data_IF_772361180812
#
_entry.id   IF_772361180812
#
_cell.length_a   1.000
_cell.length_b   1.000
_cell.length_c   1.000
_cell.angle_alpha   90.00
_cell.angle_beta   90.00
_cell.angle_gamma   90.00
#
_symmetry.space_group_name_H-M   'P 1'
#
loop_
_entity.id
_entity.type
_entity.pdbx_description
1 polymer ?
#
# COMPACT_ATOMS: atom_id res chain seq x y z
N UNK A 1 -10.70 -8.26 2.59
CA UNK A 1 -10.20 -6.96 2.84
C UNK A 1 -8.82 -7.23 1.93
N UNK A 2 -7.88 -6.22 1.25
CA UNK A 2 -6.95 -5.94 1.58
C UNK A 2 -5.97 -4.93 2.21
N UNK A 3 -4.34 -5.19 2.43
CA UNK A 3 -3.51 -4.43 3.57
C UNK A 3 -3.81 -3.28 2.99
N UNK A 4 -4.01 -1.76 4.00
CA UNK A 4 -3.12 -0.84 3.82
C UNK A 4 -2.17 0.03 4.61
N UNK A 5 -1.01 0.63 4.20
CA UNK A 5 -0.19 0.90 5.27
C UNK A 5 -0.66 2.23 6.51
N UNK A 6 -0.51 1.33 7.60
CA UNK A 6 -1.74 2.76 8.47
C UNK A 6 -1.31 2.58 9.79
N UNK A 7 -1.08 3.38 10.29
CA UNK A 7 -0.80 3.47 11.94
C UNK A 7 -0.61 4.80 12.35
N UNK A 8 -1.11 4.91 13.90
CA UNK A 8 -1.15 6.31 14.34
C UNK A 8 -1.85 7.54 13.89
N UNK A 9 -3.15 6.97 13.28
CA UNK A 9 -3.99 8.16 12.36
C UNK A 9 -3.13 8.43 10.82
N UNK A 10 -2.58 8.03 10.08
CA UNK A 10 -1.56 8.06 9.18
C UNK A 10 -1.79 7.01 8.42
N UNK A 11 -2.19 7.03 6.76
CA UNK A 11 -1.64 5.95 5.87
C UNK A 11 -1.20 6.21 4.62
N UNK A 12 -1.12 5.37 4.43
CA UNK A 12 -0.53 5.32 2.52
C UNK A 12 -1.28 4.57 1.82
N UNK A 13 -2.11 4.93 0.60
CA UNK A 13 -2.84 4.49 -0.50
C UNK A 13 -2.23 4.38 -1.06
N UNK A 14 -2.59 3.58 -1.66
CA UNK A 14 -2.96 2.64 -3.48
C UNK A 14 -3.80 2.61 -4.17
N UNK A 15 -3.60 3.13 -5.00
CA UNK A 15 -4.77 2.73 -6.04
C UNK A 15 -5.30 1.09 -6.80
N UNK A 16 -5.22 0.71 -5.77
CA UNK A 16 -5.31 -0.94 -6.14
C UNK A 16 -6.31 -1.18 -6.99
N UNK A 17 -5.57 -2.05 -8.01
CA UNK A 17 -6.75 -2.54 -9.34
C UNK A 17 -6.97 -3.72 -9.80
N UNK A 18 -8.07 -4.29 -9.86
CA UNK A 18 -8.55 -5.76 -10.67
C UNK A 18 -6.75 -5.92 -11.64
N UNK A 19 -6.13 -6.80 -11.58
CA UNK A 19 -5.40 -7.87 -11.97
C UNK A 19 -3.78 -7.59 -11.63
N UNK A 20 -4.26 -6.39 -9.97
CA UNK A 20 -2.93 -6.52 -9.33
C UNK A 20 -2.54 -7.79 -8.51
N UNK A 21 -1.34 -7.83 -8.23
CA UNK A 21 -0.93 -9.44 -7.34
C UNK A 21 -0.91 -9.22 -6.21
N UNK A 22 -1.79 -10.43 -5.70
CA UNK A 22 -1.95 -10.27 -3.80
C UNK A 22 -1.40 -11.80 -3.02
N UNK A 23 -0.46 -11.51 -2.25
CA UNK A 23 -0.59 -12.73 -1.32
C UNK A 23 -2.08 -13.04 -0.72
N UNK A 24 -2.91 -14.15 -0.09
CA UNK A 24 -4.16 -13.85 0.78
C UNK A 24 -3.69 -14.74 1.62
N UNK A 25 -3.59 -14.45 2.70
CA UNK A 25 -4.02 -15.23 4.05
C UNK A 25 -5.28 -15.09 4.37
N UNK A 26 -5.60 -16.17 5.16
CA UNK A 26 -6.89 -16.76 4.97
C UNK A 26 -7.07 -16.96 6.69
N UNK A 27 -8.31 -16.86 7.99
CA UNK A 27 -7.77 -16.12 8.65
C UNK A 27 -8.87 -17.75 9.33
N UNK A 28 -8.37 -18.30 10.56
CA UNK A 28 -8.96 -19.83 10.86
C UNK A 28 -10.53 -19.77 11.55
N UNK A 29 -10.64 -18.30 11.69
CA UNK A 29 -12.11 -18.87 11.58
C UNK A 29 -12.87 -17.60 10.76
N UNK A 30 -14.15 -17.40 11.12
CA UNK A 30 -15.00 -16.46 10.44
C UNK A 30 -14.46 -15.24 10.82
N UNK A 31 -14.78 -14.05 10.23
CA UNK A 31 -14.12 -12.83 10.45
C UNK A 31 -15.06 -11.60 10.06
N UNK A 32 -16.18 -12.27 9.69
CA UNK A 32 -17.38 -11.31 8.81
C UNK A 32 -17.95 -10.46 10.05
N UNK A 33 -18.47 -10.73 11.09
CA UNK A 33 -18.82 -9.75 12.31
C UNK A 33 -17.52 -8.88 12.32
N UNK A 34 -16.19 -9.24 12.50
CA UNK A 34 -14.92 -7.70 12.63
C UNK A 34 -14.93 -7.14 11.16
N UNK A 35 -15.24 -7.72 10.16
CA UNK A 35 -15.16 -6.98 8.80
C UNK A 35 -16.34 -5.65 9.20
N UNK A 36 -17.34 -6.19 8.83
CA UNK A 36 -18.18 -5.31 8.96
C UNK A 36 -18.69 -4.11 9.98
N UNK A 37 -18.08 -4.47 11.47
CA UNK A 37 -18.15 -3.53 12.59
C UNK A 37 -17.17 -3.26 13.16
N UNK A 38 -15.70 -3.68 12.83
CA UNK A 38 -14.47 -3.83 13.39
C UNK A 38 -14.77 -4.04 14.70
N UNK A 39 -13.61 -3.83 15.66
CA UNK A 39 -13.30 -4.14 17.07
C UNK A 39 -13.59 -5.81 17.48
N UNK A 40 -13.27 -6.11 18.92
CA UNK A 40 -13.69 -7.24 19.33
C UNK A 40 -15.29 -8.08 19.19
N UNK A 41 -14.94 -9.05 18.18
CA UNK A 41 -16.47 -9.35 18.27
C UNK A 41 -16.62 -11.12 18.48
N UNK A 42 -17.23 -11.72 18.81
CA UNK A 42 -17.91 -13.28 18.33
C UNK A 42 -18.17 -13.26 16.65
N UNK A 43 -17.65 -14.83 16.86
CA UNK A 43 -17.53 -15.30 15.66
C UNK A 43 -19.08 -15.65 15.08
N UNK A 44 -19.40 -14.54 13.94
CA UNK A 44 -21.11 -15.05 13.59
C UNK A 44 -20.98 -16.41 13.41
N UNK A 45 -20.51 -17.24 11.98
CA UNK A 45 -20.73 -18.25 11.66
C UNK A 45 -19.08 -19.31 12.51
N UNK A 46 -19.02 -20.88 12.15
CA UNK A 46 -18.27 -21.93 12.93
C UNK A 46 -17.51 -22.30 11.92
N UNK A 47 -17.65 -21.49 10.40
CA UNK A 47 -16.55 -21.94 9.30
C UNK A 47 -14.79 -21.81 9.76
N UNK A 48 -14.01 -22.59 9.37
CA UNK A 48 -12.75 -22.71 9.72
C UNK A 48 -12.07 -22.52 8.45
N UNK A 49 -10.61 -22.26 8.13
CA UNK A 49 -9.82 -22.01 7.32
C UNK A 49 -10.98 -21.65 5.72
N UNK A 50 -11.94 -20.86 5.85
CA UNK A 50 -12.54 -20.72 4.89
C UNK A 50 -12.45 -19.20 3.79
N UNK A 51 -12.57 -19.62 2.28
CA UNK A 51 -11.99 -18.68 1.51
C UNK A 51 -12.42 -17.33 1.39
N UNK A 52 -13.49 -17.30 2.03
CA UNK A 52 -14.34 -16.10 2.67
C UNK A 52 -13.72 -15.03 4.09
N UNK A 53 -12.37 -16.03 4.80
CA UNK A 53 -11.90 -15.22 5.33
C UNK A 53 -10.22 -14.67 5.68
N UNK A 54 -10.43 -14.06 3.55
CA UNK A 54 -9.03 -13.76 3.65
C UNK A 54 -8.87 -12.37 3.50
N UNK A 55 -7.27 -12.38 3.76
CA UNK A 55 -6.83 -11.31 3.57
C UNK A 55 -5.71 -10.90 2.56
N UNK A 56 -6.02 -9.88 1.72
CA UNK A 56 -4.99 -9.65 1.04
C UNK A 56 -3.92 -8.82 0.96
N UNK A 57 -2.42 -9.30 0.57
CA UNK A 57 -1.61 -8.63 1.08
C UNK A 57 -1.23 -7.87 -0.40
N UNK A 58 -0.56 -7.07 -0.78
CA UNK A 58 -0.65 -6.49 -2.32
C UNK A 58 0.60 -5.99 -1.85
N UNK A 59 1.28 -6.08 -3.47
CA UNK A 59 2.83 -5.47 -4.27
C UNK A 59 4.12 -6.42 -4.28
N UNK A 60 3.09 -7.72 -4.29
CA UNK A 60 3.88 -8.82 -4.85
C UNK A 60 3.81 -8.37 -6.32
N UNK A 61 4.99 -8.98 -6.66
CA UNK A 61 5.41 -9.33 -8.82
C UNK A 61 6.05 -10.07 -9.36
N UNK A 62 5.73 -10.94 -9.57
CA UNK A 62 6.03 -11.83 -10.83
C UNK A 62 7.30 -11.21 -11.71
N UNK A 63 7.85 -12.34 -11.96
CA UNK A 63 9.43 -11.94 -12.99
C UNK A 63 9.10 -11.15 -13.84
N UNK A 64 7.67 -11.34 -14.58
CA UNK A 64 7.49 -10.91 -15.91
C UNK A 64 6.83 -9.38 -15.61
N UNK A 65 6.60 -8.83 -14.48
CA UNK A 65 5.95 -7.99 -13.78
C UNK A 65 7.06 -7.09 -12.96
N UNK A 66 8.19 -6.90 -12.76
CA UNK A 66 9.18 -6.85 -11.83
C UNK A 66 9.20 -4.94 -11.83
N UNK A 67 9.37 -4.26 -11.11
CA UNK A 67 9.39 -2.77 -11.62
C UNK A 67 11.17 -2.39 -11.90
N UNK A 68 11.21 -1.90 -12.75
CA UNK A 68 11.87 -2.00 -13.89
C UNK A 68 12.97 -0.13 -13.46
N UNK A 69 14.11 -0.12 -13.83
CA UNK A 69 15.09 0.68 -13.26
C UNK A 69 14.89 1.63 -12.07
N UNK A 70 14.38 0.74 -10.68
CA UNK A 70 14.46 1.21 -9.31
C UNK A 70 15.57 1.32 -9.22
N UNK A 71 16.26 2.63 -8.02
CA UNK A 71 17.49 2.62 -7.42
C UNK A 71 18.29 1.07 -6.35
N UNK A 72 19.27 1.18 -6.60
CA UNK A 72 19.26 0.18 -5.62
C UNK A 72 20.72 1.01 -4.26
N UNK A 73 20.41 2.15 -4.29
CA UNK A 73 21.22 3.08 -3.77
C UNK A 73 20.25 4.42 -3.07
N UNK A 74 18.96 4.18 -3.08
CA UNK A 74 18.48 5.26 -2.55
C UNK A 74 16.83 4.77 -2.17
N UNK A 75 15.86 5.65 -1.57
CA UNK A 75 14.85 4.84 -1.30
C UNK A 75 13.84 5.73 -1.98
N UNK A 76 12.95 5.60 -2.70
CA UNK A 76 11.91 5.82 -3.48
C UNK A 76 10.36 5.69 -3.22
N UNK A 77 9.43 7.00 -3.09
CA UNK A 77 8.16 6.89 -3.36
C UNK A 77 8.24 7.16 -5.22
N UNK A 78 7.48 6.23 -5.95
CA UNK A 78 7.40 6.36 -7.59
C UNK A 78 5.92 5.77 -8.16
N UNK A 79 6.11 6.04 -8.95
CA UNK A 79 5.35 5.78 -10.25
C UNK A 79 6.17 4.52 -10.84
N UNK A 80 5.31 3.95 -10.90
CA UNK A 80 5.57 2.32 -12.20
C UNK A 80 6.95 2.84 -13.32
N UNK A 81 6.58 3.85 -13.72
CA UNK A 81 7.48 4.71 -14.90
C UNK A 81 8.96 4.66 -14.50
N UNK A 82 8.89 5.76 -13.27
CA UNK A 82 9.87 6.23 -12.62
C UNK A 82 9.87 7.97 -12.75
N UNK A 83 9.15 8.49 -13.84
CA UNK A 83 9.18 9.19 -14.35
C UNK A 83 9.22 10.85 -12.94
N UNK A 84 7.86 10.24 -12.21
CA UNK A 84 7.66 10.81 -10.93
C UNK A 84 7.63 10.08 -9.34
N UNK A 85 8.95 10.20 -8.59
CA UNK A 85 9.51 10.11 -7.29
C UNK A 85 9.06 11.41 -6.15
N UNK A 86 9.43 10.68 -5.38
CA UNK A 86 9.76 10.97 -3.64
C UNK A 86 11.31 10.38 -3.77
N UNK A 87 12.19 10.92 -3.47
CA UNK A 87 13.45 10.11 -3.43
C UNK A 87 14.34 10.75 -1.78
N UNK A 88 14.79 9.50 -1.18
CA UNK A 88 15.73 9.49 -0.18
C UNK A 88 16.97 9.20 -0.60
N UNK A 89 18.23 9.87 -0.93
CA UNK A 89 19.23 9.12 -1.69
C UNK A 89 20.57 9.76 -1.05
N UNK A 90 21.35 9.44 0.56
CA UNK A 90 21.96 9.47 1.49
C UNK A 90 21.67 10.35 2.69
N UNK A 91 21.49 12.00 2.09
CA UNK A 91 21.46 13.26 3.23
C UNK A 91 20.47 14.47 2.18
N UNK A 92 20.29 13.47 0.95
CA UNK A 92 19.57 13.97 0.05
C UNK A 92 18.12 13.91 -0.01
N UNK A 93 17.01 15.07 -0.48
CA UNK A 93 15.89 14.57 -0.69
C UNK A 93 15.46 15.34 -2.09
N UNK A 94 14.94 14.18 -2.85
CA UNK A 94 14.60 15.08 -4.39
C UNK A 94 12.96 14.46 -4.75
N UNK A 95 12.71 15.51 -5.04
CA UNK A 95 11.19 15.71 -5.78
C UNK A 95 11.12 15.48 -7.07
N UNK A 96 10.94 14.47 -8.03
CA UNK A 96 11.12 15.07 -9.37
C UNK A 96 9.87 14.32 -9.93
N UNK A 97 9.03 15.47 -10.92
CA UNK A 97 7.70 14.75 -12.03
C UNK A 97 8.24 15.43 -13.62
N UNK A 98 7.92 14.49 -14.31
CA UNK A 98 8.02 14.98 -15.73
C UNK A 98 6.85 15.91 -15.93
N UNK A 99 6.15 15.67 -15.49
CA UNK A 99 4.71 16.69 -15.14
C UNK A 99 5.03 17.89 -14.48
N UNK A 100 3.60 18.17 -13.78
CA UNK A 100 3.84 19.29 -13.03
C UNK A 100 3.63 18.54 -11.13
N UNK A 101 4.10 19.40 -10.79
CA UNK A 101 4.64 19.63 -9.34
C UNK A 101 3.44 20.82 -8.77
N UNK A 102 2.63 20.16 -7.81
CA UNK A 102 1.97 21.18 -7.16
C UNK A 102 1.66 21.52 -5.99
N UNK A 103 2.30 22.41 -5.19
CA UNK A 103 2.38 22.51 -3.50
C UNK A 103 1.55 22.85 -2.90
N UNK A 104 -0.08 23.14 -2.48
CA UNK A 104 -0.29 23.95 -1.88
C UNK A 104 -0.64 23.96 -0.58
N UNK A 105 -0.38 25.17 0.20
CA UNK A 105 -0.80 25.24 2.10
C UNK A 105 -1.03 26.45 1.91
N UNK A 106 -1.22 26.58 3.59
CA UNK A 106 -1.86 27.87 3.89
C UNK A 106 -0.35 28.80 4.37
N UNK A 107 0.57 28.16 4.77
CA UNK A 107 1.99 28.64 4.88
C UNK A 107 2.47 27.85 3.61
N UNK A 108 3.37 27.67 3.26
CA UNK A 108 5.36 26.76 2.34
C UNK A 108 6.10 27.60 3.10
N UNK A 109 6.91 26.90 4.01
CA UNK A 109 8.19 27.28 4.14
C UNK A 109 8.97 26.74 3.27
N UNK A 110 10.22 27.35 2.75
CA UNK A 110 11.76 26.70 2.01
C UNK A 110 12.37 27.48 2.79
N UNK A 111 13.51 27.03 3.19
CA UNK A 111 14.31 27.54 4.55
C UNK A 111 16.02 27.87 3.46
#
# INVERSE_FOLDING_TARGET
PFMVYSGGGYCLTLPIKPGDDCLVIFGDSCMDAWWQSGGVQNQIERRRHDLSDGFAIVGFRSQPVVVSGYSNGSAQLRNEAGDAYIEIAGSNINIKASGKITINGATVNIN
#
